data_IF_747869045000
#
_entry.id   IF_747869045000
#
_cell.length_a   1.000
_cell.length_b   1.000
_cell.length_c   1.000
_cell.angle_alpha   90.00
_cell.angle_beta   90.00
_cell.angle_gamma   90.00
#
_symmetry.space_group_name_H-M   'P 1'
#
loop_
_entity.id
_entity.type
_entity.pdbx_description
1 polymer ?
#
# COMPACT_ATOMS: atom_id res chain seq x y z
N UNK A 1 -11.66 23.59 37.57
CA UNK A 1 -12.28 22.33 36.80
C UNK A 1 -10.69 22.35 35.74
N UNK A 2 -9.82 20.94 35.85
CA UNK A 2 -9.06 21.28 34.51
C UNK A 2 -9.39 20.60 33.51
N UNK A 3 -9.51 20.62 32.05
CA UNK A 3 -9.64 20.35 30.86
C UNK A 3 -9.07 18.92 30.97
N UNK A 4 -10.06 17.93 30.37
CA UNK A 4 -9.70 16.57 30.13
C UNK A 4 -8.57 16.83 29.01
N UNK A 5 -7.48 16.11 29.48
CA UNK A 5 -5.98 16.41 28.66
C UNK A 5 -6.41 14.91 27.44
N UNK A 6 -6.20 15.85 26.18
CA UNK A 6 -6.60 15.11 24.90
C UNK A 6 -5.17 13.63 25.16
N UNK A 7 -5.56 12.28 24.73
CA UNK A 7 -4.69 11.29 24.51
C UNK A 7 -3.84 11.54 24.05
N UNK A 8 -2.50 10.98 23.96
CA UNK A 8 -1.39 11.40 23.82
C UNK A 8 -1.59 10.58 22.31
N UNK A 9 -1.41 11.71 21.18
CA UNK A 9 -0.95 11.20 19.60
C UNK A 9 -0.31 10.06 19.52
N UNK A 10 -0.46 8.89 19.27
CA UNK A 10 0.44 7.93 18.16
C UNK A 10 1.66 8.67 17.81
N UNK A 11 3.04 7.98 17.88
CA UNK A 11 4.44 8.93 17.51
C UNK A 11 4.28 8.21 16.08
N UNK A 12 4.57 9.61 14.74
CA UNK A 12 4.60 9.99 13.38
C UNK A 12 3.40 9.04 12.78
N UNK A 13 2.05 9.54 12.75
CA UNK A 13 1.04 9.73 11.51
C UNK A 13 1.68 9.66 9.98
N UNK A 14 2.59 8.54 9.78
CA UNK A 14 3.21 8.30 8.49
C UNK A 14 2.15 8.43 7.38
N UNK A 15 1.79 9.69 6.75
CA UNK A 15 1.18 10.19 6.06
C UNK A 15 1.18 8.98 4.64
N UNK A 16 0.24 8.17 3.80
CA UNK A 16 1.04 7.43 3.34
C UNK A 16 0.06 6.30 2.30
N UNK A 17 0.14 5.80 1.22
CA UNK A 17 -0.38 4.73 0.95
C UNK A 17 0.10 3.46 0.46
N UNK A 18 -0.25 2.26 0.93
CA UNK A 18 0.39 0.65 0.06
C UNK A 18 0.77 0.46 -1.89
N UNK A 19 2.03 -0.17 -1.80
CA UNK A 19 2.17 -0.32 -3.04
C UNK A 19 1.07 -0.94 -4.13
N UNK A 20 0.21 -1.64 -2.94
CA UNK A 20 -0.82 -2.72 -3.87
C UNK A 20 -1.79 -1.29 -3.95
N UNK A 21 -2.37 -0.44 -3.78
CA UNK A 21 -3.08 0.96 -3.87
C UNK A 21 -2.67 1.59 -4.96
N UNK A 22 -1.45 1.79 -5.01
CA UNK A 22 -0.70 2.44 -6.05
C UNK A 22 -0.55 1.77 -7.08
N UNK A 23 -0.20 0.60 -7.43
CA UNK A 23 -0.45 -0.61 -8.19
C UNK A 23 -1.86 -0.83 -8.97
N UNK A 24 -2.86 -0.55 -8.06
CA UNK A 24 -4.49 -0.72 -8.29
C UNK A 24 -4.44 0.61 -9.32
N UNK A 25 -3.92 1.97 -9.46
CA UNK A 25 -4.58 3.04 -9.59
C UNK A 25 -3.70 3.19 -11.19
N UNK A 26 -2.70 2.12 -11.00
CA UNK A 26 -1.49 2.51 -11.97
C UNK A 26 -1.79 1.41 -13.30
N UNK A 27 -2.09 0.64 -12.43
CA UNK A 27 -2.45 -0.70 -13.56
C UNK A 27 -1.19 -2.05 -13.56
N UNK A 28 -0.14 -1.07 -12.26
CA UNK A 28 0.96 -1.77 -12.64
C UNK A 28 1.95 -1.53 -13.89
N UNK A 29 2.10 -0.44 -14.55
CA UNK A 29 2.66 0.11 -15.33
C UNK A 29 3.61 1.43 -14.82
N UNK A 30 5.02 0.90 -14.22
CA UNK A 30 5.79 1.82 -13.26
C UNK A 30 6.79 2.15 -14.27
N UNK A 31 7.35 3.22 -14.57
CA UNK A 31 8.22 3.03 -15.32
C UNK A 31 9.40 2.61 -14.76
N UNK A 32 10.37 1.70 -15.25
CA UNK A 32 11.47 0.68 -14.75
C UNK A 32 12.13 1.55 -13.73
N UNK A 33 12.82 2.96 -13.56
CA UNK A 33 14.26 3.39 -13.13
C UNK A 33 12.84 3.44 -11.88
N UNK A 34 11.94 4.18 -11.77
CA UNK A 34 10.92 4.14 -10.36
C UNK A 34 10.56 2.62 -9.73
N UNK A 35 10.48 2.14 -10.95
CA UNK A 35 10.53 0.65 -10.34
C UNK A 35 11.39 -0.28 -9.40
N UNK A 36 12.97 0.08 -10.17
CA UNK A 36 13.95 -0.01 -9.73
C UNK A 36 14.46 0.63 -8.33
N UNK A 37 14.34 1.85 -8.27
CA UNK A 37 14.28 2.60 -7.34
C UNK A 37 13.55 2.45 -5.90
N UNK A 38 12.13 2.03 -5.94
CA UNK A 38 11.55 1.89 -5.00
C UNK A 38 11.97 0.50 -4.14
N UNK A 39 12.23 -0.42 -5.61
CA UNK A 39 12.65 -2.27 -4.88
C UNK A 39 14.06 -2.24 -4.07
N UNK A 40 15.01 -1.13 -4.49
CA UNK A 40 15.83 -0.65 -4.05
C UNK A 40 15.80 -0.83 -2.08
N UNK A 41 15.18 0.49 -2.24
CA UNK A 41 14.47 0.92 -0.92
C UNK A 41 13.52 -0.39 -0.49
N UNK A 42 12.76 -1.16 -0.39
CA UNK A 42 12.78 -2.62 -0.29
C UNK A 42 13.55 -3.19 0.46
N UNK A 43 14.74 -3.22 -0.39
CA UNK A 43 16.09 -3.90 -0.33
C UNK A 43 16.61 -3.50 0.93
N UNK A 44 16.80 -2.33 1.11
CA UNK A 44 17.38 -1.48 2.39
C UNK A 44 16.89 -1.90 3.31
N UNK A 45 15.42 -1.79 3.32
CA UNK A 45 14.99 -2.02 4.70
C UNK A 45 14.87 -3.80 5.50
N UNK A 46 15.03 -4.74 4.36
CA UNK A 46 15.08 -5.91 4.12
C UNK A 46 17.12 -6.41 4.64
N UNK A 47 17.82 -5.45 4.27
CA UNK A 47 18.88 -5.94 4.48
C UNK A 47 18.91 -5.25 6.39
N UNK A 48 18.51 -4.39 6.63
CA UNK A 48 18.15 -4.31 7.89
C UNK A 48 17.67 -5.32 8.96
N UNK A 49 16.56 -5.67 8.42
CA UNK A 49 16.09 -7.07 9.00
C UNK A 49 17.26 -7.93 9.06
N UNK A 50 17.53 -8.82 8.13
CA UNK A 50 18.29 -9.34 7.66
C UNK A 50 19.76 -9.32 8.88
N UNK A 51 20.16 -8.19 8.71
CA UNK A 51 21.36 -8.19 10.13
C UNK A 51 20.69 -8.10 11.56
N UNK A 52 20.05 -8.26 12.03
CA UNK A 52 18.86 -8.25 13.05
C UNK A 52 18.96 -9.95 13.06
N UNK A 53 18.52 -10.72 12.13
CA UNK A 53 18.64 -12.43 11.98
C UNK A 53 17.23 -12.26 11.94
N UNK A 54 16.46 -11.56 11.13
CA UNK A 54 15.21 -11.36 10.91
C UNK A 54 14.58 -11.33 9.48
N UNK A 55 14.05 -12.11 8.88
CA UNK A 55 13.11 -12.77 7.72
C UNK A 55 11.70 -11.59 7.89
N UNK A 56 11.60 -11.03 7.04
CA UNK A 56 10.28 -10.33 6.76
C UNK A 56 9.52 -11.25 6.50
N UNK A 57 9.22 -12.70 5.87
CA UNK A 57 8.38 -13.53 5.92
C UNK A 57 7.28 -13.08 4.98
N UNK A 58 7.11 -12.09 4.17
CA UNK A 58 5.72 -11.56 3.64
C UNK A 58 6.34 -10.22 2.98
N UNK A 59 7.21 -10.06 2.03
CA UNK A 59 7.29 -8.85 1.69
C UNK A 59 6.40 -8.95 -0.18
N UNK A 60 5.40 -8.21 0.09
CA UNK A 60 4.57 -7.96 -1.43
C UNK A 60 3.86 -6.89 -1.06
N UNK A 61 2.94 -6.39 -2.03
CA UNK A 61 2.56 -4.75 -2.47
C UNK A 61 1.66 -4.13 -1.33
N UNK A 62 0.83 -5.34 -0.36
CA UNK A 62 0.23 -4.77 0.69
C UNK A 62 1.15 -4.73 1.86
N UNK A 63 2.09 -4.57 2.00
CA UNK A 63 3.10 -4.71 3.07
C UNK A 63 4.20 -3.54 3.14
N UNK A 64 4.13 -2.98 1.72
CA UNK A 64 5.14 -1.98 1.61
C UNK A 64 4.28 -0.50 1.35
N UNK A 65 4.60 0.57 2.17
CA UNK A 65 4.10 1.69 2.44
C UNK A 65 4.89 2.79 1.97
N UNK A 66 4.22 3.23 0.75
CA UNK A 66 4.77 4.42 0.41
C UNK A 66 4.43 5.74 1.45
N UNK A 67 5.82 6.50 1.33
CA UNK A 67 5.34 7.33 2.22
C UNK A 67 5.74 8.65 1.45
N UNK A 68 4.88 9.90 2.33
CA UNK A 68 5.44 11.41 2.24
C UNK A 68 6.91 12.01 2.43
N UNK A 69 7.25 11.17 3.49
CA UNK A 69 8.82 11.44 4.23
C UNK A 69 9.93 10.68 3.10
N UNK A 70 10.36 11.83 2.39
CA UNK A 70 11.16 11.75 1.43
C UNK A 70 12.80 11.04 2.01
N UNK A 71 12.99 11.33 3.10
CA UNK A 71 14.19 10.47 3.94
C UNK A 71 13.34 9.04 4.36
N UNK A 72 12.42 8.58 4.33
CA UNK A 72 12.01 7.53 4.33
C UNK A 72 10.97 6.86 3.37
N UNK A 73 11.03 6.86 2.14
CA UNK A 73 9.83 6.89 1.29
C UNK A 73 9.09 5.84 0.92
N UNK A 74 9.83 4.27 1.71
CA UNK A 74 9.20 3.00 1.52
C UNK A 74 9.38 2.19 3.05
N UNK A 75 8.65 2.16 3.58
CA UNK A 75 8.24 1.32 4.75
C UNK A 75 7.70 -0.08 4.54
N UNK A 76 9.05 -0.78 5.93
CA UNK A 76 7.69 -2.30 5.30
C UNK A 76 7.39 -2.72 6.59
N UNK A 77 5.72 -2.66 6.12
CA UNK A 77 5.10 -3.14 7.28
C UNK A 77 4.44 -4.94 8.03
N UNK A 78 4.66 -5.25 8.49
CA UNK A 78 3.70 -6.91 9.01
C UNK A 78 5.48 -7.47 9.40
N UNK A 79 6.53 -6.99 9.49
CA UNK A 79 7.73 -7.69 9.65
C UNK A 79 7.45 -9.06 10.52
N UNK A 80 7.88 -10.23 10.23
CA UNK A 80 8.06 -11.65 10.85
C UNK A 80 6.72 -11.98 11.32
N UNK A 81 5.65 -11.08 10.81
CA UNK A 81 3.93 -11.78 10.69
C UNK A 81 3.71 -12.44 9.63
N UNK A 82 4.12 -13.63 9.14
CA UNK A 82 3.81 -14.53 7.76
C UNK A 82 2.41 -15.01 7.92
N UNK A 83 1.54 -14.08 7.22
CA UNK A 83 0.38 -14.80 6.69
C UNK A 83 -1.01 -14.31 7.97
N UNK A 84 -1.29 -12.63 7.92
CA UNK A 84 -2.49 -12.88 8.34
C UNK A 84 -3.39 -12.62 7.22
N UNK A 85 -4.32 -13.27 7.06
CA UNK A 85 -4.94 -13.84 5.83
C UNK A 85 -5.54 -12.31 5.49
N UNK A 86 -4.95 -11.37 4.38
CA UNK A 86 -6.01 -10.48 3.84
C UNK A 86 -7.09 -10.91 2.74
N UNK A 87 -8.19 -10.28 2.48
CA UNK A 87 -9.25 -10.71 1.94
C UNK A 87 -9.08 -11.10 0.51
N UNK A 88 -8.29 -11.21 -0.01
CA UNK A 88 -7.68 -11.45 -1.88
C UNK A 88 -6.88 -12.74 -1.72
N UNK A 89 -7.42 -14.05 -2.15
CA UNK A 89 -6.40 -15.20 -2.96
C UNK A 89 -5.47 -14.82 -3.77
N UNK A 90 -4.76 -13.96 -3.56
CA UNK A 90 -3.29 -13.55 -3.74
C UNK A 90 -2.06 -13.60 -3.79
N UNK A 91 -1.93 -13.67 -1.94
CA UNK A 91 -0.82 -13.78 -1.35
C UNK A 91 0.03 -14.76 -1.68
N UNK A 92 0.41 -15.60 -2.45
CA UNK A 92 0.87 -16.84 -2.83
C UNK A 92 1.48 -16.62 -4.26
N UNK A 93 1.17 -15.33 -4.57
CA UNK A 93 2.03 -15.22 -5.92
C UNK A 93 3.56 -14.44 -5.86
N UNK A 94 3.60 -13.97 -4.31
CA UNK A 94 4.44 -13.09 -3.66
C UNK A 94 5.43 -13.94 -3.19
N UNK A 95 4.53 -15.52 -2.72
CA UNK A 95 5.45 -15.95 -1.49
C UNK A 95 6.63 -16.91 -2.18
N UNK A 96 8.07 -17.39 -1.52
CA UNK A 96 8.40 -17.86 -2.01
C UNK A 96 8.70 -19.50 -2.26
N UNK A 97 8.67 -20.38 -2.74
CA UNK A 97 7.93 -21.75 -2.41
C UNK A 97 8.36 -22.86 -1.68
N UNK A 98 10.04 -22.29 -1.19
CA UNK A 98 10.40 -22.91 -0.08
C UNK A 98 9.70 -22.58 1.15
N UNK A 99 9.55 -23.75 2.71
CA UNK A 99 9.28 -22.95 3.52
C UNK A 99 10.39 -23.75 4.75
N UNK A 100 10.45 -23.70 5.47
CA UNK A 100 10.12 -22.11 6.71
C UNK A 100 11.13 -20.56 6.01
N UNK A 101 10.46 -19.94 5.64
CA UNK A 101 10.78 -18.57 4.99
C UNK A 101 12.02 -17.98 5.68
N UNK A 102 13.23 -17.21 4.74
CA UNK A 102 14.31 -17.24 5.16
C UNK A 102 14.34 -15.82 4.50
N UNK A 103 15.62 -15.28 4.71
CA UNK A 103 16.35 -13.97 4.06
C UNK A 103 16.20 -14.20 2.59
N UNK A 104 16.53 -15.17 1.84
CA UNK A 104 16.35 -15.76 0.55
C UNK A 104 14.83 -15.32 -0.22
N UNK A 105 13.88 -16.41 0.70
CA UNK A 105 12.41 -15.83 0.50
C UNK A 105 12.26 -14.42 0.42
N UNK A 106 12.31 -13.67 1.02
CA UNK A 106 12.26 -12.35 0.90
C UNK A 106 12.98 -11.72 0.00
N UNK A 107 13.86 -12.03 -0.79
CA UNK A 107 14.32 -11.29 -1.91
C UNK A 107 13.55 -11.67 -2.94
N UNK A 108 13.17 -13.36 -2.96
CA UNK A 108 12.17 -13.72 -3.93
C UNK A 108 10.86 -12.98 -4.22
N UNK A 109 10.11 -12.50 -2.80
CA UNK A 109 9.17 -11.37 -2.55
C UNK A 109 9.29 -9.96 -3.26
N UNK A 110 10.53 -9.53 -3.24
CA UNK A 110 10.89 -8.64 -3.76
C UNK A 110 10.61 -8.76 -5.21
N UNK A 111 11.37 -9.70 -5.60
CA UNK A 111 11.45 -9.87 -7.29
C UNK A 111 10.05 -10.17 -7.85
N UNK A 112 8.80 -10.86 -6.95
CA UNK A 112 7.77 -10.38 -7.28
C UNK A 112 7.07 -9.34 -7.38
N UNK A 113 7.39 -8.02 -6.28
CA UNK A 113 6.96 -7.07 -6.44
C UNK A 113 7.67 -6.25 -7.40
N UNK A 114 8.84 -6.62 -7.82
CA UNK A 114 9.50 -5.87 -9.32
C UNK A 114 8.43 -6.40 -10.44
N UNK A 115 7.99 -7.58 -10.24
CA UNK A 115 7.37 -8.02 -11.44
C UNK A 115 6.10 -7.81 -11.66
N UNK A 116 5.06 -7.16 -10.56
CA UNK A 116 4.00 -7.01 -10.46
C UNK A 116 4.04 -4.81 -10.91
N UNK A 117 4.95 -4.57 -10.95
CA UNK A 117 5.43 -3.28 -10.77
C UNK A 117 5.44 -2.60 -12.28
N UNK A 118 6.33 -3.34 -13.09
CA UNK A 118 6.53 -3.92 -14.75
C UNK A 118 6.15 -4.54 -15.74
N UNK A 119 4.45 -4.73 -14.63
CA UNK A 119 3.86 -5.83 -16.35
C UNK A 119 2.23 -5.24 -16.15
N UNK A 120 2.22 -3.70 -16.90
CA UNK A 120 1.36 -3.68 -17.21
C UNK A 120 1.29 -2.41 -18.30
N UNK A 121 2.47 -2.43 -19.34
CA UNK A 121 2.31 -1.52 -20.49
C UNK A 121 1.30 -2.29 -21.39
N UNK A 122 0.00 -1.62 -21.59
CA UNK A 122 -0.56 -1.55 -22.29
C UNK A 122 -0.54 -1.72 -23.94
N UNK A 123 0.50 -1.29 -24.54
CA UNK A 123 1.55 -1.95 -25.24
C UNK A 123 2.26 -2.58 -25.54
N UNK A 124 2.05 -4.09 -24.64
CA UNK A 124 2.87 -5.03 -24.45
C UNK A 124 4.27 -4.74 -24.35
N UNK A 125 4.93 -3.88 -24.05
CA UNK A 125 6.58 -4.43 -23.90
C UNK A 125 6.67 -5.10 -22.73
N UNK A 126 7.37 -5.83 -23.11
CA UNK A 126 8.44 -6.47 -22.24
C UNK A 126 9.19 -5.54 -21.18
N UNK A 127 9.45 -6.01 -19.81
CA UNK A 127 10.57 -5.24 -18.76
C UNK A 127 11.57 -4.88 -19.73
N UNK A 128 13.12 -3.86 -19.55
CA UNK A 128 14.13 -3.65 -20.10
C UNK A 128 14.99 -5.08 -20.03
N UNK A 129 15.28 -5.28 -20.88
CA UNK A 129 16.52 -6.87 -20.67
C UNK A 129 17.14 -6.97 -19.40
N UNK A 130 17.91 -5.58 -18.90
CA UNK A 130 18.44 -5.92 -17.91
C UNK A 130 17.31 -6.12 -16.51
N UNK A 131 16.61 -5.59 -16.22
CA UNK A 131 15.05 -5.79 -14.97
C UNK A 131 14.55 -7.70 -15.53
N UNK A 132 14.67 -8.26 -16.58
CA UNK A 132 14.40 -9.73 -16.99
C UNK A 132 15.42 -10.21 -15.83
N UNK A 133 16.51 -9.97 -16.48
CA UNK A 133 18.00 -11.07 -15.57
C UNK A 133 17.80 -10.73 -14.04
N UNK A 134 17.19 -9.17 -13.55
CA UNK A 134 17.39 -9.21 -12.09
C UNK A 134 16.03 -9.92 -11.74
N UNK A 135 14.81 -10.05 -12.05
CA UNK A 135 13.85 -10.40 -11.85
C UNK A 135 13.99 -12.49 -12.14
N UNK A 136 14.64 -12.45 -12.90
CA UNK A 136 15.36 -14.16 -13.26
C UNK A 136 16.17 -14.94 -12.08
N UNK A 137 16.91 -13.85 -11.46
CA UNK A 137 18.30 -13.81 -10.49
C UNK A 137 16.63 -14.02 -8.77
N UNK A 138 15.95 -12.83 -8.80
CA UNK A 138 15.57 -13.06 -7.42
C UNK A 138 14.34 -13.94 -7.25
N UNK A 139 13.56 -14.40 -8.30
CA UNK A 139 12.17 -14.97 -8.88
C UNK A 139 12.71 -16.71 -8.81
N UNK A 140 14.34 -16.69 -8.79
CA UNK A 140 14.71 -17.95 -8.86
C UNK A 140 14.13 -19.19 -8.34
N UNK A 141 13.94 -20.53 -8.38
CA UNK A 141 13.29 -21.42 -7.68
C UNK A 141 14.08 -22.13 -6.39
N UNK A 142 15.35 -22.39 -6.76
CA UNK A 142 16.23 -22.83 -5.86
C UNK A 142 17.05 -21.54 -4.91
N UNK A 143 16.72 -21.08 -3.97
CA UNK A 143 17.18 -19.94 -3.03
C UNK A 143 18.87 -20.05 -3.37
N UNK A 144 19.53 -20.92 -3.46
CA UNK A 144 20.91 -20.75 -3.73
C UNK A 144 21.34 -20.47 -5.16
N UNK A 145 20.31 -20.04 -5.92
CA UNK A 145 20.65 -19.64 -7.26
C UNK A 145 20.41 -18.16 -7.26
N UNK A 146 19.76 -17.88 -6.10
CA UNK A 146 19.30 -16.23 -6.29
C UNK A 146 20.67 -15.08 -5.44
N UNK A 147 20.71 -14.02 -5.16
CA UNK A 147 21.91 -12.93 -4.98
C UNK A 147 21.79 -13.39 -3.13
N UNK A 148 23.06 -13.24 -2.80
CA UNK A 148 23.37 -13.40 -1.99
C UNK A 148 22.52 -13.08 -0.47
N UNK A 149 22.63 -11.57 -0.69
CA UNK A 149 21.33 -10.98 0.38
C UNK A 149 21.20 -9.76 -0.43
N UNK A 150 20.72 -8.65 0.20
CA UNK A 150 20.41 -7.89 0.13
C UNK A 150 21.12 -6.75 -0.78
N UNK A 151 22.15 -6.45 -0.52
CA UNK A 151 23.51 -5.65 -1.49
C UNK A 151 23.72 -6.14 -2.15
N UNK A 152 23.92 -6.58 -2.80
CA UNK A 152 24.07 -8.10 -4.00
C UNK A 152 22.39 -7.55 -5.12
N UNK A 153 21.60 -8.17 -4.60
CA UNK A 153 20.57 -7.33 -4.78
C UNK A 153 20.62 -5.70 -5.79
N UNK A 154 20.46 -4.94 -5.10
CA UNK A 154 20.90 -3.55 -5.02
C UNK A 154 21.87 -3.35 -5.92
N UNK A 155 22.99 -3.95 -6.03
CA UNK A 155 24.23 -3.67 -6.79
C UNK A 155 23.34 -4.18 -8.49
N UNK A 156 22.67 -5.36 -8.37
CA UNK A 156 22.16 -5.64 -9.32
C UNK A 156 21.29 -4.94 -10.25
N UNK A 157 19.95 -4.47 -9.66
CA UNK A 157 19.09 -3.19 -9.84
C UNK A 157 20.28 -1.91 -10.41
N UNK A 158 20.77 -1.83 -9.58
CA UNK A 158 21.60 -0.75 -10.22
C UNK A 158 22.34 0.13 -11.25
N UNK A 159 22.88 -1.73 -11.69
CA UNK A 159 23.61 -1.83 -13.12
C UNK A 159 21.89 -1.84 -14.11
N UNK A 160 21.05 -2.28 -13.66
CA UNK A 160 19.83 -2.75 -14.93
C UNK A 160 19.26 -0.98 -15.06
N UNK A 161 19.58 -0.08 -13.67
CA UNK A 161 18.92 1.10 -13.67
C UNK A 161 19.79 2.29 -14.74
N UNK A 162 21.01 1.85 -15.10
CA UNK A 162 22.68 2.22 -15.80
C UNK A 162 22.01 2.10 -17.01
N UNK A 163 21.93 0.70 -17.31
CA UNK A 163 21.42 0.29 -18.62
C UNK A 163 20.33 0.00 -19.62
N UNK A 164 20.02 1.16 -20.31
CA UNK A 164 19.09 1.81 -20.94
C UNK A 164 18.66 0.89 -21.67
N UNK A 165 19.11 -0.45 -22.26
CA UNK A 165 18.85 -1.31 -23.23
C UNK A 165 17.20 -1.81 -23.26
N UNK A 166 16.26 -1.61 -23.97
CA UNK A 166 15.08 -2.23 -24.41
C UNK A 166 15.19 -3.49 -25.15
N UNK A 167 14.56 -4.89 -25.00
CA UNK A 167 14.95 -5.91 -26.02
C UNK A 167 13.33 -5.01 -26.30
N UNK A 168 13.32 -4.47 -27.59
CA UNK A 168 11.94 -4.23 -28.40
C UNK A 168 11.88 -6.10 -28.91
N UNK A 169 10.96 -6.76 -28.43
CA UNK A 169 10.22 -8.04 -29.51
C UNK A 169 9.70 -7.16 -30.98
N UNK A 170 9.69 -7.19 -31.82
CA UNK A 170 9.23 -7.27 -33.14
C UNK A 170 7.56 -7.52 -33.07
N UNK A 171 6.89 -6.62 -32.42
CA UNK A 171 5.60 -6.34 -32.10
C UNK A 171 5.22 -6.08 -33.25
N UNK A 172 4.67 -6.71 -34.56
CA UNK A 172 3.72 -6.41 -35.36
C UNK A 172 2.63 -5.07 -35.30
N UNK A 173 2.48 -4.11 -36.41
CA UNK A 173 1.73 -3.31 -36.00
C UNK A 173 0.62 -3.83 -35.28
N UNK A 174 -0.12 -3.01 -34.07
CA UNK A 174 -1.45 -3.16 -33.93
C UNK A 174 -2.17 -3.13 -35.05
N UNK A 175 -3.29 -4.19 -35.08
CA UNK A 175 -4.55 -3.87 -35.98
C UNK A 175 -5.24 -2.82 -35.15
N UNK A 176 -6.13 -2.20 -36.76
CA UNK A 176 -7.20 -1.37 -36.22
C UNK A 176 -8.04 -1.44 -34.90
N UNK A 177 -8.20 -2.78 -35.37
CA UNK A 177 -9.05 -3.93 -34.48
C UNK A 177 -9.05 -4.03 -32.72
N UNK A 178 -7.49 -4.28 -33.19
CA UNK A 178 -6.64 -4.01 -31.40
C UNK A 178 -6.77 -3.10 -30.75
N UNK A 179 -6.93 -1.50 -31.74
CA UNK A 179 -6.59 -0.33 -31.36
C UNK A 179 -8.08 -0.11 -30.37
N UNK A 180 -9.29 -0.58 -31.61
CA UNK A 180 -10.09 0.03 -31.23
C UNK A 180 -10.89 -1.05 -29.90
N UNK A 181 -10.52 -2.38 -29.55
CA UNK A 181 -10.56 -2.84 -28.37
C UNK A 181 -9.84 -2.45 -27.08
N UNK A 182 -8.75 -2.09 -27.12
CA UNK A 182 -8.07 -1.29 -26.14
C UNK A 182 -8.42 -0.33 -25.75
N UNK A 183 -9.13 0.64 -26.73
CA UNK A 183 -9.75 2.31 -26.71
C UNK A 183 -10.96 1.53 -25.48
N UNK A 184 -11.70 0.93 -26.32
CA UNK A 184 -13.10 0.71 -25.75
C UNK A 184 -12.82 -0.18 -23.76
N UNK A 185 -11.58 -0.76 -23.51
CA UNK A 185 -11.40 -1.40 -22.50
C UNK A 185 -11.04 -0.33 -21.49
N UNK A 186 -10.02 0.63 -22.29
CA UNK A 186 -9.67 2.37 -21.28
C UNK A 186 -11.03 3.03 -21.19
N UNK A 187 -12.29 3.15 -21.58
CA UNK A 187 -13.10 4.03 -21.51
C UNK A 187 -14.17 3.07 -20.69
N UNK A 188 -14.41 1.86 -20.33
CA UNK A 188 -14.96 0.90 -19.46
C UNK A 188 -14.39 1.12 -18.21
N UNK A 189 -13.06 0.88 -17.85
CA UNK A 189 -12.25 1.11 -17.17
C UNK A 189 -11.62 2.91 -16.28
N UNK A 190 -12.23 3.63 -17.50
CA UNK A 190 -12.79 5.12 -17.02
C UNK A 190 -14.03 4.82 -16.13
N UNK A 191 -15.03 4.43 -17.04
CA UNK A 191 -16.35 4.56 -16.25
C UNK A 191 -16.50 3.70 -15.25
N UNK A 192 -16.07 2.57 -14.93
CA UNK A 192 -15.84 1.55 -13.45
C UNK A 192 -15.28 2.50 -12.48
N UNK A 193 -14.10 3.17 -12.75
CA UNK A 193 -14.01 4.13 -11.58
C UNK A 193 -14.80 5.15 -11.17
N UNK A 194 -15.35 6.02 -12.14
CA UNK A 194 -15.65 7.25 -11.97
C UNK A 194 -16.95 6.90 -11.43
N UNK A 195 -17.54 5.59 -11.68
CA UNK A 195 -18.88 5.05 -10.90
C UNK A 195 -18.31 4.41 -9.19
N UNK A 196 -16.84 4.04 -9.16
CA UNK A 196 -16.72 3.79 -7.57
C UNK A 196 -16.05 4.74 -6.78
N UNK A 197 -15.68 6.22 -7.65
CA UNK A 197 -15.43 6.85 -6.54
C UNK A 197 -16.83 7.88 -6.67
N UNK A 198 -17.85 7.78 -7.61
CA UNK A 198 -19.10 7.95 -7.23
C UNK A 198 -19.83 7.78 -5.77
N UNK A 199 -19.63 6.09 -5.81
CA UNK A 199 -19.92 5.56 -4.85
C UNK A 199 -19.68 5.94 -3.68
N UNK A 200 -18.46 5.75 -3.40
CA UNK A 200 -17.60 6.38 -2.32
C UNK A 200 -17.80 7.51 -1.63
N UNK A 201 -17.93 8.78 -2.76
CA UNK A 201 -18.52 9.88 -2.48
C UNK A 201 -20.04 9.82 -1.74
N UNK A 202 -20.65 9.55 -2.31
CA UNK A 202 -22.29 9.27 -1.66
C UNK A 202 -21.88 8.08 -0.29
N UNK A 203 -21.32 7.08 -0.08
CA UNK A 203 -21.26 6.55 0.80
C UNK A 203 -20.71 7.49 2.07
N UNK A 204 -19.36 8.13 1.88
CA UNK A 204 -18.78 8.88 3.06
C UNK A 204 -19.79 10.48 3.32
N UNK A 205 -20.83 10.65 2.39
CA UNK A 205 -21.60 12.25 2.44
C UNK A 205 -22.83 11.51 3.54
N UNK A 206 -23.27 10.33 3.34
CA UNK A 206 -24.23 9.68 3.88
C UNK A 206 -24.29 9.31 5.28
N UNK A 207 -22.21 8.80 5.80
CA UNK A 207 -22.12 8.73 6.74
C UNK A 207 -22.28 10.05 7.64
N UNK A 208 -22.04 10.78 6.93
CA UNK A 208 -21.89 12.44 7.68
C UNK A 208 -22.52 12.79 8.50
N UNK A 209 -23.70 12.48 7.01
CA UNK A 209 -24.93 13.42 7.97
C UNK A 209 -25.58 12.77 8.59
N UNK A 210 -25.64 11.26 8.83
CA UNK A 210 -25.86 10.13 9.79
C UNK A 210 -25.48 10.29 11.35
N UNK A 211 -23.92 10.31 11.15
CA UNK A 211 -22.98 10.80 12.23
C UNK A 211 -23.39 12.36 12.78
N UNK A 212 -23.99 12.97 12.38
CA UNK A 212 -24.47 14.46 12.38
C UNK A 212 -25.55 14.45 13.11
N UNK A 213 -26.80 13.69 12.53
CA UNK A 213 -28.28 13.50 13.44
C UNK A 213 -27.67 13.10 14.87
N UNK A 214 -27.14 12.05 14.69
CA UNK A 214 -26.74 11.25 16.19
C UNK A 214 -26.22 11.98 16.84
N UNK A 215 -25.15 12.72 16.49
CA UNK A 215 -24.68 13.82 17.21
C UNK A 215 -25.56 14.88 18.01
N UNK A 216 -26.56 15.35 17.28
CA UNK A 216 -27.52 16.54 17.30
C UNK A 216 -28.19 15.53 18.15
N UNK A 217 -28.95 14.49 18.49
CA UNK A 217 -29.61 13.70 19.12
C UNK A 217 -29.44 13.63 20.38
N UNK A 218 -27.91 13.11 20.74
CA UNK A 218 -27.06 12.79 21.87
C UNK A 218 -27.06 14.43 22.56
N UNK A 219 -26.67 15.34 21.91
CA UNK A 219 -26.77 17.00 22.48
C UNK A 219 -28.07 17.41 22.83
N UNK A 220 -29.18 17.20 22.45
CA UNK A 220 -30.25 17.36 23.01
C UNK A 220 -30.83 16.25 23.90
N UNK A 221 -30.56 14.89 23.62
CA UNK A 221 -30.93 13.95 25.58
C UNK A 221 -29.75 14.66 26.42
N UNK A 222 -28.80 15.21 26.32
CA UNK A 222 -27.91 15.79 27.27
C UNK A 222 -28.73 16.87 28.01
N UNK A 223 -28.53 17.80 26.92
CA UNK A 223 -29.48 19.09 27.30
C UNK A 223 -30.36 18.91 28.32
N UNK A 224 -31.38 17.98 27.81
CA UNK A 224 -32.72 17.39 28.56
C UNK A 224 -32.30 16.70 30.23
N UNK A 225 -31.56 16.06 29.97
CA UNK A 225 -31.25 15.82 31.52
C UNK A 225 -30.22 16.60 32.06
N UNK A 226 -29.91 17.64 32.00
CA UNK A 226 -29.28 19.13 32.54
C UNK A 226 -30.16 19.92 32.57
N UNK A 227 -31.92 19.75 32.37
CA UNK A 227 -32.50 21.14 32.91
C UNK A 227 -32.89 21.33 34.46
N UNK A 228 -33.64 22.52 34.69
CA UNK A 228 -32.20 23.13 35.74
C UNK A 228 -32.53 22.34 37.22
N UNK A 229 -31.57 21.85 37.80
CA UNK A 229 -31.09 21.74 38.70
C UNK A 229 -30.93 23.14 39.93
N UNK A 230 -31.90 24.34 39.32
CA UNK A 230 -31.97 25.58 40.22
C UNK A 230 -32.92 25.99 40.35
N UNK A 231 -33.56 25.79 41.68
CA UNK A 231 -34.51 25.93 41.84
C UNK A 231 -35.65 25.11 43.32
N UNK A 232 -34.42 24.39 44.14
CA UNK A 232 -35.45 24.06 45.26
C UNK A 232 -34.21 23.85 46.64
N UNK A 233 -33.78 25.32 46.78
CA UNK A 233 -33.01 25.49 48.03
C UNK A 233 -32.96 27.03 48.25
N UNK A 234 -34.71 27.29 47.62
CA UNK A 234 -34.95 29.10 48.53
C UNK A 234 -36.24 29.26 48.50
N UNK A 235 -36.42 28.07 49.91
CA UNK A 235 -37.68 28.39 50.55
C UNK A 235 -37.70 27.42 51.68
N UNK A 236 -37.02 27.38 52.29
CA UNK A 236 -36.83 27.22 53.93
C UNK A 236 -36.15 27.61 54.80
N UNK A 237 -35.38 28.97 54.66
CA UNK A 237 -35.15 29.80 55.60
C UNK A 237 -35.96 31.63 55.83
N UNK A 238 -36.75 31.76 56.42
CA UNK A 238 -36.84 33.56 56.32
C UNK A 238 -37.84 33.80 56.36
N UNK A 239 -38.67 33.68 57.28
CA UNK A 239 -39.90 34.90 57.91
C UNK A 239 -40.00 34.93 59.11
N UNK A 240 -39.33 35.21 60.01
CA UNK A 240 -39.88 35.49 61.53
C UNK A 240 -39.24 36.88 61.78
N UNK A 241 -40.35 37.47 62.06
CA UNK A 241 -40.76 38.95 62.65
C UNK A 241 -41.43 39.53 62.12
#
# INVERSE_FOLDING_TARGET
MPQPRRPPTAPGSTSGRTLAAELADTLGNSAPRTAGALVTDVLRGLEHLHAGGLAHGGVRPSNILLTDDLDRPVVLLDAGLPGLPGPAADDSFFAAPERPADARSDLYGAGRVLVAMLHHDDDGRLAPLPYLVVIQRLTARDPAERPQDAAACIALLRDAMTDGSTLRPEMPPRTPEQLEALRRREEEQQADRARQEHFTRMFLEGHRQISAAQARARMAEEKAQQGPLRGLWGRLTGKGQ
#
